data_IF_778149604302
#
_entry.id   IF_778149604302
#
_cell.length_a   1.000
_cell.length_b   1.000
_cell.length_c   1.000
_cell.angle_alpha   90.00
_cell.angle_beta   90.00
_cell.angle_gamma   90.00
#
_symmetry.space_group_name_H-M   'P 1'
#
loop_
_entity.id
_entity.type
_entity.pdbx_description
1 polymer ?
#
# COMPACT_ATOMS: atom_id res chain seq x y z
N UNK A 1 12.07 3.85 5.35
CA UNK A 1 11.88 4.04 6.56
C UNK A 1 10.32 3.63 7.43
N UNK A 2 10.61 2.27 8.27
CA UNK A 2 9.13 1.65 7.94
C UNK A 2 8.62 1.91 10.06
N UNK A 3 9.89 2.34 10.86
CA UNK A 3 10.56 2.51 12.19
C UNK A 3 10.86 3.43 12.04
N UNK A 4 10.02 4.44 13.17
CA UNK A 4 11.41 5.70 13.29
C UNK A 4 12.70 5.11 14.31
N UNK A 5 13.12 6.02 14.62
CA UNK A 5 14.49 5.93 15.45
C UNK A 5 13.95 5.88 16.72
N UNK A 6 13.17 6.82 17.19
CA UNK A 6 12.42 6.13 18.73
C UNK A 6 10.94 5.10 18.74
N UNK A 7 11.21 4.22 17.72
CA UNK A 7 10.56 2.49 18.34
C UNK A 7 9.00 3.30 17.40
N UNK A 8 8.33 3.91 17.17
CA UNK A 8 7.14 4.56 16.81
C UNK A 8 7.31 4.08 14.93
N UNK A 9 6.01 3.15 14.53
CA UNK A 9 5.29 3.58 13.60
C UNK A 9 5.32 4.34 12.48
N UNK A 10 5.72 4.29 11.18
CA UNK A 10 5.61 5.17 10.30
C UNK A 10 4.24 5.19 9.79
N UNK A 11 3.86 6.05 9.40
CA UNK A 11 2.65 5.97 7.86
C UNK A 11 2.65 5.26 6.94
N UNK A 12 3.71 5.28 6.55
CA UNK A 12 4.40 4.41 5.25
C UNK A 12 3.89 2.95 5.87
N UNK A 13 4.52 2.44 7.15
CA UNK A 13 3.58 0.74 7.73
C UNK A 13 2.89 0.61 7.85
N UNK A 14 1.70 1.63 8.27
CA UNK A 14 0.45 2.04 8.43
C UNK A 14 -0.48 1.54 7.28
N UNK A 15 -0.07 1.87 6.03
CA UNK A 15 -0.58 1.90 4.90
C UNK A 15 -0.36 0.73 4.05
N UNK A 16 1.27 0.03 4.16
CA UNK A 16 0.88 -1.38 4.06
C UNK A 16 -0.13 -2.21 4.75
N UNK A 17 0.13 -2.08 6.45
CA UNK A 17 -0.57 -2.85 6.53
C UNK A 17 -2.22 -2.89 6.61
N UNK A 18 -2.63 -1.74 5.88
CA UNK A 18 -4.18 -1.34 5.73
C UNK A 18 -4.04 -2.05 4.64
N UNK A 19 -3.57 -2.14 3.21
CA UNK A 19 -3.37 -2.74 2.08
C UNK A 19 -3.78 -4.28 2.30
N UNK A 20 -2.71 -5.24 3.01
CA UNK A 20 -2.92 -6.18 3.00
C UNK A 20 -3.77 -6.67 4.53
N UNK A 21 -4.64 -6.05 5.31
CA UNK A 21 -5.47 -6.40 5.77
C UNK A 21 -6.97 -6.08 4.85
N UNK A 22 -7.11 -5.40 4.07
CA UNK A 22 -8.02 -5.05 3.07
C UNK A 22 -8.29 -6.46 1.96
N UNK A 23 -6.95 -6.53 1.74
CA UNK A 23 -6.43 -7.77 0.69
C UNK A 23 -7.00 -9.01 1.12
N UNK A 24 -6.85 -9.27 2.66
CA UNK A 24 -7.63 -10.70 3.36
C UNK A 24 -8.89 -10.91 3.01
N UNK A 25 -9.74 -9.42 2.67
CA UNK A 25 -11.14 -9.61 2.64
C UNK A 25 -11.11 -10.47 1.34
N UNK A 26 -12.56 -10.88 1.20
CA UNK A 26 -13.31 -11.73 -0.21
C UNK A 26 -13.33 -10.46 -0.97
N UNK A 27 -12.72 -9.46 -1.34
CA UNK A 27 -13.27 -8.61 -2.83
C UNK A 27 -12.24 -9.33 -3.96
N UNK A 28 -12.89 -8.97 -5.19
CA UNK A 28 -12.82 -9.45 -6.38
C UNK A 28 -11.44 -8.55 -6.85
N UNK A 29 -11.72 -6.70 -6.51
CA UNK A 29 -11.11 -6.26 -6.91
C UNK A 29 -10.86 -4.95 -5.97
N UNK A 30 -10.07 -4.33 -5.52
CA UNK A 30 -9.22 -3.51 -5.25
C UNK A 30 -9.09 -2.51 -5.76
N UNK A 31 -9.71 -1.02 -5.32
CA UNK A 31 -9.06 -0.18 -6.04
C UNK A 31 -8.66 1.13 -5.14
N UNK A 32 -7.30 1.93 -5.05
CA UNK A 32 -7.44 2.80 -4.69
C UNK A 32 -7.19 4.22 -5.66
N UNK A 33 -7.56 5.41 -5.05
CA UNK A 33 -8.01 6.95 -5.74
C UNK A 33 -6.75 7.45 -5.05
N UNK A 34 -6.12 7.88 -5.80
CA UNK A 34 -4.48 9.06 -5.33
C UNK A 34 -4.77 9.96 -6.33
N UNK A 35 -4.45 11.20 -5.75
CA UNK A 35 -3.93 12.61 -5.87
C UNK A 35 -2.50 12.38 -6.92
N UNK A 36 -2.37 13.69 -7.68
CA UNK A 36 -0.83 13.75 -8.50
C UNK A 36 -0.20 13.55 -7.66
N UNK A 37 0.06 14.29 -6.96
CA UNK A 37 0.94 14.46 -5.72
C UNK A 37 2.03 13.29 -5.34
N UNK A 38 0.84 12.14 -5.74
CA UNK A 38 1.16 10.73 -4.64
C UNK A 38 1.91 10.11 -6.05
N UNK A 39 2.17 10.49 -6.84
CA UNK A 39 3.34 9.79 -7.91
C UNK A 39 4.70 8.70 -6.83
N UNK A 40 5.33 9.87 -6.77
CA UNK A 40 6.22 8.61 -6.03
C UNK A 40 6.18 7.84 -4.70
N UNK A 41 4.87 7.81 -4.10
CA UNK A 41 4.16 6.77 -3.21
C UNK A 41 3.52 5.67 -4.40
N UNK A 42 3.17 5.89 -4.68
CA UNK A 42 2.47 4.54 -5.06
C UNK A 42 3.11 3.17 -5.63
N UNK A 43 4.46 4.24 -6.39
CA UNK A 43 5.46 2.11 -6.66
C UNK A 43 5.55 1.64 -5.57
N UNK A 44 6.10 2.90 -4.14
CA UNK A 44 6.84 2.27 -2.67
C UNK A 44 5.37 1.20 -2.68
N UNK A 45 3.94 1.52 -2.38
CA UNK A 45 3.44 0.28 -1.61
C UNK A 45 2.77 -0.48 -2.46
N UNK A 46 3.29 -0.03 -4.14
CA UNK A 46 3.21 -1.15 -5.12
C UNK A 46 4.08 -2.71 -4.85
N UNK A 47 5.08 -1.97 -4.89
CA UNK A 47 6.33 -3.29 -4.46
C UNK A 47 6.10 -3.69 -3.15
N UNK A 48 6.02 -3.07 -1.77
CA UNK A 48 5.59 -3.54 -0.48
C UNK A 48 4.70 -4.74 -0.59
N UNK A 49 3.33 -4.35 -1.28
CA UNK A 49 2.18 -4.60 -1.33
C UNK A 49 2.05 -6.48 -2.33
N UNK A 50 3.20 -6.32 -3.25
CA UNK A 50 3.56 -7.45 -4.30
C UNK A 50 4.40 -8.51 -3.26
N UNK A 51 5.20 -8.34 -2.67
CA UNK A 51 6.24 -8.83 -1.74
C UNK A 51 5.39 -9.29 -0.40
N UNK A 52 4.35 -9.14 -0.24
CA UNK A 52 3.69 -9.52 0.90
C UNK A 52 1.98 -10.45 0.53
N UNK A 53 1.61 -9.96 -0.56
CA UNK A 53 0.89 -11.22 -1.61
C UNK A 53 1.62 -10.73 -3.03
N UNK A 54 1.54 -12.02 -3.55
CA UNK A 54 1.50 -12.02 -4.88
C UNK A 54 0.59 -12.16 -5.55
N UNK A 55 -0.25 -11.32 -5.71
CA UNK A 55 -1.32 -10.58 -5.93
C UNK A 55 -0.79 -9.23 -6.82
N UNK A 56 -1.59 -9.31 -8.32
CA UNK A 56 -1.31 -7.81 -9.06
C UNK A 56 -2.77 -7.59 -8.73
N UNK A 57 -2.13 -5.98 -7.99
CA UNK A 57 -3.31 -5.10 -7.44
C UNK A 57 -3.45 -4.07 -8.79
N UNK A 58 -4.30 -4.01 -9.42
CA UNK A 58 -4.78 -3.08 -10.51
C UNK A 58 -4.78 -1.68 -9.89
N UNK A 59 -4.02 -0.54 -10.59
CA UNK A 59 -3.86 0.65 -10.08
C UNK A 59 -4.57 1.18 -11.22
N UNK A 60 -5.69 2.17 -10.77
CA UNK A 60 -6.18 3.49 -11.60
C UNK A 60 -5.80 4.70 -11.39
N UNK A 61 -5.19 5.96 -12.26
CA UNK A 61 -4.77 6.72 -12.00
C UNK A 61 -6.73 7.86 -12.24
N UNK A 62 -6.60 8.67 -11.84
CA UNK A 62 -7.71 9.86 -12.20
C UNK A 62 -6.77 11.03 -12.14
#
# INVERSE_FOLDING_TARGET
MLVKSNGDHTYFLSDIAYHQAKSNRNYDVLLNVWGADHHGYVPRIKSAFHEIKKIECQLKYC
#
